data_IF_737387210225
#
_entry.id   IF_737387210225
#
_cell.length_a   1.000
_cell.length_b   1.000
_cell.length_c   1.000
_cell.angle_alpha   90.00
_cell.angle_beta   90.00
_cell.angle_gamma   90.00
#
_symmetry.space_group_name_H-M   'P 1'
#
loop_
_entity.id
_entity.type
_entity.pdbx_description
1 polymer ?
#
# COMPACT_ATOMS: atom_id res chain seq x y z
N UNK A 1 28.75 -23.67 -18.99
CA UNK A 1 29.28 -23.63 -17.68
C UNK A 1 29.67 -21.64 -18.26
N UNK A 2 29.06 -20.97 -17.71
CA UNK A 2 29.60 -19.68 -17.49
C UNK A 2 28.67 -18.76 -16.44
N UNK A 3 29.11 -18.86 -15.10
CA UNK A 3 28.48 -17.84 -13.91
C UNK A 3 28.74 -16.51 -14.72
N UNK A 4 28.10 -15.54 -14.31
CA UNK A 4 28.35 -14.68 -14.16
C UNK A 4 27.82 -13.72 -12.25
N UNK A 5 28.11 -13.43 -11.73
CA UNK A 5 28.25 -12.61 -10.54
C UNK A 5 28.01 -11.53 -10.60
N UNK A 6 27.55 -10.69 -9.61
CA UNK A 6 27.75 -9.62 -9.30
C UNK A 6 26.39 -8.73 -9.83
N UNK A 7 26.62 -7.27 -8.75
CA UNK A 7 26.79 -6.81 -7.54
C UNK A 7 25.71 -5.69 -7.29
N UNK A 8 24.37 -5.87 -6.05
CA UNK A 8 23.55 -5.25 -5.19
C UNK A 8 24.17 -3.70 -4.84
N UNK A 9 23.62 -2.90 -4.99
CA UNK A 9 24.29 -1.11 -4.44
C UNK A 9 22.97 -0.98 -4.17
N UNK A 10 22.32 -0.87 -2.67
CA UNK A 10 21.41 0.07 -2.16
C UNK A 10 21.89 0.97 -1.75
N UNK A 11 21.80 2.09 -2.26
CA UNK A 11 22.02 3.80 -1.33
C UNK A 11 20.69 3.76 -0.24
N UNK A 12 21.47 4.25 0.83
CA UNK A 12 20.87 4.58 2.28
C UNK A 12 20.82 5.77 2.53
N UNK A 13 19.82 6.53 2.87
CA UNK A 13 20.26 8.01 3.05
C UNK A 13 19.47 7.69 4.38
N UNK A 14 19.77 8.35 5.37
CA UNK A 14 19.64 8.57 7.28
C UNK A 14 18.62 9.98 6.96
N UNK A 15 17.85 10.57 7.80
CA UNK A 15 17.85 11.51 8.52
C UNK A 15 16.84 11.22 9.98
N UNK A 16 17.58 11.57 10.70
CA UNK A 16 16.67 11.21 12.40
C UNK A 16 16.02 12.78 12.97
N UNK A 17 14.66 12.98 13.38
CA UNK A 17 14.78 13.99 14.70
C UNK A 17 13.29 13.64 15.23
N UNK A 18 13.59 13.77 16.24
CA UNK A 18 12.75 14.04 17.77
C UNK A 18 11.20 14.05 17.95
N UNK A 19 10.52 13.59 18.30
CA UNK A 19 10.00 13.82 19.82
C UNK A 19 9.28 14.89 20.13
N UNK A 20 7.82 14.83 20.94
CA UNK A 20 7.55 14.73 22.37
C UNK A 20 6.46 14.39 22.67
N UNK A 21 6.15 13.64 23.84
CA UNK A 21 4.86 13.88 25.00
C UNK A 21 4.24 14.59 25.11
N UNK A 22 3.07 14.36 25.38
CA UNK A 22 2.01 15.48 26.30
C UNK A 22 1.15 14.34 27.17
N UNK A 23 1.04 14.15 28.19
CA UNK A 23 0.55 13.07 28.71
C UNK A 23 0.08 14.58 30.14
N UNK A 24 -1.34 14.86 30.35
CA UNK A 24 -2.31 15.83 30.91
C UNK A 24 -3.18 15.04 31.80
N UNK A 25 -3.48 14.31 33.08
CA UNK A 25 -4.85 13.75 33.40
C UNK A 25 -5.23 14.86 34.49
N UNK A 26 -6.69 14.76 34.93
CA UNK A 26 -7.16 15.32 35.82
C UNK A 26 -8.66 15.00 35.29
N UNK A 27 -9.71 15.10 36.33
CA UNK A 27 -10.00 14.90 37.65
C UNK A 27 -11.35 14.34 37.71
N UNK A 28 -11.33 13.48 38.97
CA UNK A 28 -12.83 12.78 39.53
C UNK A 28 -13.48 13.86 40.12
N UNK A 29 -14.59 13.75 39.47
CA UNK A 29 -15.85 14.02 40.46
C UNK A 29 -16.90 13.04 40.52
N UNK A 30 -17.65 13.11 42.25
CA UNK A 30 -18.03 11.98 42.58
C UNK A 30 -19.43 12.55 42.78
N UNK A 31 -20.82 12.43 42.12
CA UNK A 31 -22.24 12.26 42.83
C UNK A 31 -22.54 11.17 42.53
N UNK A 32 -23.69 10.98 43.97
CA UNK A 32 -24.16 10.14 44.33
C UNK A 32 -25.53 10.35 45.22
N UNK A 33 -26.99 10.31 44.11
CA UNK A 33 -28.03 9.14 44.99
C UNK A 33 -28.93 9.48 44.12
N UNK A 34 -29.96 8.59 43.30
CA UNK A 34 -31.21 7.41 44.30
C UNK A 34 -32.48 8.38 43.14
N UNK A 35 -33.10 7.91 43.77
CA UNK A 35 -33.84 6.23 42.82
C UNK A 35 -35.21 6.95 42.27
N UNK A 36 -35.46 5.12 41.40
CA UNK A 36 -36.89 5.02 41.28
C UNK A 36 -37.90 6.03 40.42
N UNK A 37 -37.75 5.99 38.74
CA UNK A 37 -38.93 5.80 38.26
C UNK A 37 -38.77 3.90 37.02
N UNK A 38 -39.63 3.26 37.47
CA UNK A 38 -40.07 2.35 37.06
C UNK A 38 -40.66 2.26 35.50
N UNK A 39 -40.29 2.48 34.11
CA UNK A 39 -41.65 2.50 33.03
C UNK A 39 -41.05 2.15 31.99
N UNK A 40 -41.29 0.55 31.60
CA UNK A 40 -41.32 -0.08 30.38
C UNK A 40 -40.04 -0.27 29.91
N UNK A 41 -40.04 -1.38 29.52
CA UNK A 41 -39.07 -2.36 28.45
C UNK A 41 -39.73 -2.28 27.26
N UNK A 42 -39.61 -1.60 25.65
CA UNK A 42 -40.01 -1.99 24.79
C UNK A 42 -39.03 -3.48 24.27
N UNK A 43 -39.81 -4.09 23.55
CA UNK A 43 -39.49 -5.85 23.16
C UNK A 43 -38.56 -6.19 22.75
N UNK A 44 -37.67 -6.77 23.07
CA UNK A 44 -35.72 -7.21 22.13
C UNK A 44 -36.56 -7.81 20.66
N UNK A 45 -36.04 -6.90 20.01
CA UNK A 45 -36.76 -6.93 18.45
C UNK A 45 -35.13 -5.73 18.19
N UNK A 46 -33.85 -6.61 18.01
CA UNK A 46 -33.02 -6.98 16.10
C UNK A 46 -31.85 -7.57 17.14
N UNK A 47 -31.57 -8.37 16.12
CA UNK A 47 -30.53 -9.22 16.15
C UNK A 47 -29.86 -8.21 14.81
N UNK A 48 -30.08 -7.04 14.91
CA UNK A 48 -28.86 -6.38 14.28
C UNK A 48 -27.37 -6.91 13.97
N UNK A 49 -27.30 -7.54 13.48
CA UNK A 49 -26.18 -8.23 12.84
C UNK A 49 -25.35 -6.71 12.70
N UNK A 50 -24.85 -5.84 13.74
CA UNK A 50 -23.82 -4.63 13.51
C UNK A 50 -22.46 -5.21 12.90
N UNK A 51 -22.80 -5.36 11.10
CA UNK A 51 -22.25 -5.21 9.92
C UNK A 51 -21.41 -3.68 10.28
N UNK A 52 -20.21 -3.96 11.29
CA UNK A 52 -19.16 -2.77 11.40
C UNK A 52 -18.97 -1.88 9.92
N UNK A 53 -19.41 -1.18 9.92
CA UNK A 53 -19.25 -0.06 8.61
C UNK A 53 -17.94 -0.14 8.58
N UNK A 54 -17.40 -0.69 7.70
CA UNK A 54 -15.99 -0.53 7.85
C UNK A 54 -15.30 1.11 7.29
N UNK A 55 -14.98 1.35 8.51
CA UNK A 55 -14.18 2.76 7.77
C UNK A 55 -12.94 2.88 6.68
N UNK A 56 -13.65 3.81 5.81
CA UNK A 56 -12.89 4.41 4.48
C UNK A 56 -12.24 5.30 4.48
N UNK A 57 -11.11 5.56 4.47
CA UNK A 57 -10.11 6.71 3.95
C UNK A 57 -9.65 6.55 2.74
N UNK A 58 -10.05 7.97 1.54
CA UNK A 58 -8.98 7.40 0.45
C UNK A 58 -7.71 8.41 0.99
N UNK A 59 -6.35 7.70 0.75
CA UNK A 59 -5.05 8.36 1.57
C UNK A 59 -4.30 9.41 0.22
N UNK A 60 -4.62 8.87 -0.64
CA UNK A 60 -3.78 9.79 -2.10
C UNK A 60 -4.94 9.13 -3.23
N UNK A 61 -5.06 9.98 -4.01
CA UNK A 61 -5.77 10.15 -5.47
C UNK A 61 -5.51 10.99 -6.76
N UNK A 62 -4.80 10.77 -7.09
CA UNK A 62 -4.66 11.25 -8.74
C UNK A 62 -5.78 11.21 -9.54
N UNK A 63 -6.00 12.06 -10.65
CA UNK A 63 -6.77 12.28 -11.95
C UNK A 63 -6.58 11.33 -12.70
N UNK A 64 -7.39 10.55 -13.14
CA UNK A 64 -7.21 9.64 -14.39
C UNK A 64 -6.18 10.42 -15.35
N UNK A 65 -6.60 11.49 -15.77
CA UNK A 65 -6.24 12.84 -16.73
C UNK A 65 -4.88 12.86 -16.68
N UNK A 66 -3.79 12.52 -15.53
CA UNK A 66 -2.61 12.56 -15.60
C UNK A 66 -1.77 11.83 -16.02
N UNK A 67 -2.89 10.34 -16.41
CA UNK A 67 -1.92 9.49 -17.25
C UNK A 67 -1.88 9.51 -18.71
N UNK A 68 -2.58 10.21 -19.28
CA UNK A 68 -2.47 10.99 -20.74
C UNK A 68 -1.06 11.69 -20.82
N UNK A 69 -0.31 11.83 -20.06
CA UNK A 69 1.01 12.83 -20.13
C UNK A 69 1.89 11.43 -20.22
N UNK A 70 3.32 12.18 -20.11
CA UNK A 70 4.38 11.68 -20.27
C UNK A 70 4.85 10.95 -18.57
N UNK A 71 5.34 9.41 -18.78
CA UNK A 71 5.87 9.44 -16.91
C UNK A 71 6.06 9.98 -16.35
N UNK A 72 7.20 10.72 -17.10
CA UNK A 72 8.27 11.50 -16.42
C UNK A 72 7.51 13.03 -15.77
N UNK A 73 6.15 13.17 -16.30
CA UNK A 73 5.24 14.38 -15.88
C UNK A 73 4.14 14.15 -15.24
N UNK A 74 4.52 13.01 -14.84
CA UNK A 74 3.44 12.75 -13.76
C UNK A 74 3.29 12.50 -11.96
N UNK A 75 3.20 13.12 -11.05
CA UNK A 75 3.38 12.83 -9.81
C UNK A 75 3.00 11.11 -9.35
N UNK A 76 4.16 10.92 -8.60
CA UNK A 76 4.24 9.50 -7.77
C UNK A 76 4.03 9.84 -6.58
N UNK A 77 3.36 8.66 -5.57
CA UNK A 77 3.44 8.88 -4.42
C UNK A 77 4.81 7.44 -4.19
N UNK A 78 5.46 8.31 -3.26
CA UNK A 78 6.09 7.24 -2.72
C UNK A 78 6.82 7.72 -1.35
N UNK A 79 6.91 6.96 -0.26
CA UNK A 79 7.24 6.60 1.10
C UNK A 79 6.75 7.89 1.49
N UNK A 80 5.66 8.22 1.52
CA UNK A 80 4.85 9.66 1.69
C UNK A 80 5.29 10.50 1.40
N UNK A 81 5.96 10.87 0.47
CA UNK A 81 6.29 11.62 -0.67
C UNK A 81 5.78 11.83 -1.70
N UNK A 82 5.87 13.03 -2.59
CA UNK A 82 4.85 12.87 -4.06
C UNK A 82 6.23 13.38 -4.60
N UNK A 83 7.00 12.29 -5.85
CA UNK A 83 7.95 12.03 -6.77
C UNK A 83 7.84 12.32 -7.92
N UNK A 84 8.37 12.81 -9.06
CA UNK A 84 8.88 12.64 -10.13
C UNK A 84 10.02 11.60 -10.93
N UNK A 85 9.34 10.86 -11.98
CA UNK A 85 10.42 9.79 -12.24
C UNK A 85 11.32 10.74 -13.39
N UNK A 86 13.03 11.02 -13.09
CA UNK A 86 13.26 11.94 -14.19
C UNK A 86 13.18 11.38 -15.56
N UNK A 87 13.47 11.99 -16.69
CA UNK A 87 13.03 11.36 -18.06
C UNK A 87 14.45 10.18 -17.84
N UNK A 88 15.91 10.50 -17.50
CA UNK A 88 16.81 8.93 -17.86
C UNK A 88 16.45 7.86 -17.21
N UNK A 89 16.08 8.26 -16.19
CA UNK A 89 15.70 6.77 -15.24
C UNK A 89 14.16 6.07 -16.51
N UNK A 90 12.99 6.91 -16.94
CA UNK A 90 12.14 6.07 -17.32
C UNK A 90 12.78 5.54 -19.27
N UNK A 91 13.77 6.25 -19.62
CA UNK A 91 14.32 6.10 -20.94
C UNK A 91 15.30 4.85 -20.40
N UNK A 92 16.14 4.80 -19.76
CA UNK A 92 16.68 3.39 -19.13
C UNK A 92 15.69 2.37 -19.29
N UNK A 93 14.62 2.74 -17.93
CA UNK A 93 14.15 1.96 -17.94
C UNK A 93 12.91 0.98 -19.34
N UNK A 94 13.06 2.16 -20.25
CA UNK A 94 12.60 1.61 -21.42
C UNK A 94 13.40 0.80 -22.48
N UNK A 95 14.92 0.89 -22.23
CA UNK A 95 15.97 -0.13 -22.38
C UNK A 95 16.24 -1.44 -22.23
N UNK A 96 14.97 -2.01 -20.68
CA UNK A 96 15.11 -2.70 -20.36
C UNK A 96 15.93 -2.76 -18.88
N UNK A 97 16.80 -1.83 -18.80
CA UNK A 97 17.46 -1.58 -17.29
C UNK A 97 17.32 -1.93 -16.00
N UNK A 98 15.56 -1.77 -15.75
CA UNK A 98 14.82 -1.87 -14.67
C UNK A 98 13.63 -2.34 -14.75
N UNK A 99 13.76 -4.00 -14.80
CA UNK A 99 12.43 -4.29 -15.41
C UNK A 99 11.64 -4.51 -14.06
N UNK A 100 11.73 -4.78 -13.11
CA UNK A 100 11.24 -4.43 -11.25
C UNK A 100 9.63 -3.51 -11.48
N UNK A 101 10.48 -2.61 -11.87
CA UNK A 101 9.34 -1.23 -11.73
C UNK A 101 8.06 -1.33 -12.85
N UNK A 102 7.84 -2.13 -13.77
CA UNK A 102 6.68 -2.59 -14.30
C UNK A 102 6.01 -3.61 -13.41
N UNK A 103 6.24 -4.08 -12.27
CA UNK A 103 5.59 -4.74 -11.35
C UNK A 103 4.75 -4.34 -10.57
N UNK A 104 3.78 -4.21 -10.50
CA UNK A 104 2.47 -3.71 -9.36
C UNK A 104 3.19 -3.91 -8.28
N UNK A 105 3.43 -5.36 -7.82
CA UNK A 105 3.61 -6.14 -6.17
C UNK A 105 4.64 -5.56 -5.66
N UNK A 106 6.04 -5.27 -6.80
CA UNK A 106 7.25 -4.50 -6.50
C UNK A 106 6.89 -2.89 -5.94
N UNK A 107 5.73 -2.29 -7.03
CA UNK A 107 5.59 -0.86 -6.79
C UNK A 107 4.87 -0.63 -6.07
N UNK A 108 4.06 -0.98 -5.58
CA UNK A 108 3.23 -1.45 -4.01
C UNK A 108 4.26 -1.52 -2.86
N UNK A 109 4.93 -2.38 -2.73
CA UNK A 109 5.77 -2.71 -1.68
C UNK A 109 6.77 -1.49 -1.30
N UNK A 110 7.58 -1.04 -2.82
CA UNK A 110 8.38 -0.30 -2.54
C UNK A 110 7.80 1.39 -2.00
N UNK A 111 6.60 1.56 -2.62
CA UNK A 111 5.65 2.86 -2.18
C UNK A 111 5.29 2.97 -0.94
N UNK A 112 4.37 1.75 -0.42
CA UNK A 112 3.74 2.10 1.01
C UNK A 112 4.80 2.00 2.40
N UNK A 113 5.98 1.69 2.28
CA UNK A 113 6.61 1.15 3.08
C UNK A 113 6.82 2.75 4.69
N UNK A 114 6.17 3.88 4.07
CA UNK A 114 5.93 4.45 5.07
C UNK A 114 4.44 4.32 5.99
N UNK A 115 3.10 3.34 5.46
CA UNK A 115 1.77 3.37 5.45
C UNK A 115 1.87 1.86 6.25
N UNK A 116 2.99 0.58 6.31
CA UNK A 116 2.86 -0.58 6.60
C UNK A 116 4.09 -0.44 7.38
N UNK A 117 3.97 -1.07 8.86
CA UNK A 117 5.05 -1.22 9.69
C UNK A 117 6.39 -2.21 9.20
N UNK A 118 7.58 -1.92 8.21
CA UNK A 118 7.47 -2.99 7.27
C UNK A 118 8.72 -1.95 6.72
N UNK A 119 10.39 -2.86 7.15
CA UNK A 119 11.56 -2.38 6.46
C UNK A 119 11.68 -3.68 5.36
N UNK A 120 11.45 -3.58 4.16
CA UNK A 120 10.98 -4.53 2.90
C UNK A 120 12.55 -5.10 2.11
N UNK A 121 13.41 -4.03 2.49
CA UNK A 121 14.81 -4.31 1.99
C UNK A 121 15.53 -5.49 2.98
N UNK A 122 15.14 -6.05 3.88
CA UNK A 122 15.63 -6.80 4.92
C UNK A 122 14.80 -8.44 4.54
N UNK A 123 13.69 -8.68 3.65
CA UNK A 123 13.60 -10.04 3.40
C UNK A 123 13.91 -10.81 2.03
N UNK A 124 14.87 -11.06 2.40
CA UNK A 124 15.49 -11.72 1.38
C UNK A 124 14.10 -12.86 0.86
N UNK A 125 13.19 -13.39 0.97
CA UNK A 125 12.50 -14.61 0.71
C UNK A 125 11.32 -13.49 -0.22
N UNK A 126 11.08 -12.48 0.00
CA UNK A 126 10.52 -11.44 -1.31
C UNK A 126 11.04 -11.44 -2.85
N UNK A 127 12.27 -11.50 -2.63
CA UNK A 127 12.63 -11.72 -3.88
C UNK A 127 12.57 -13.20 -4.17
N UNK A 128 12.53 -14.05 -3.37
CA UNK A 128 12.11 -15.54 -4.02
C UNK A 128 10.76 -15.82 -4.72
N UNK A 129 9.85 -15.41 -4.00
CA UNK A 129 8.14 -15.07 -3.71
C UNK A 129 8.26 -14.02 -5.33
N UNK A 130 8.74 -12.79 -5.27
CA UNK A 130 8.73 -12.52 -6.99
C UNK A 130 9.15 -13.02 -8.16
N UNK A 131 9.98 -13.83 -7.90
CA UNK A 131 10.17 -14.89 -9.08
C UNK A 131 9.89 -16.05 -9.41
N UNK A 132 8.53 -15.94 -8.63
CA UNK A 132 7.80 -17.02 -9.54
C UNK A 132 6.71 -16.90 -9.49
N UNK A 133 6.97 -17.16 -11.08
CA UNK A 133 5.50 -16.96 -12.43
C UNK A 133 4.26 -17.58 -11.86
N UNK A 134 3.53 -16.83 -12.19
CA UNK A 134 2.05 -17.21 -12.13
C UNK A 134 2.16 -18.62 -12.83
N UNK A 135 1.66 -19.52 -12.14
CA UNK A 135 1.54 -20.71 -12.93
C UNK A 135 0.48 -20.97 -14.48
N UNK A 136 -0.25 -19.91 -14.11
CA UNK A 136 -2.18 -19.63 -15.20
C UNK A 136 -2.00 -18.36 -15.21
N UNK A 137 -2.84 -17.28 -16.51
CA UNK A 137 -3.00 -16.77 -16.94
C UNK A 137 -4.09 -16.43 -15.65
N UNK A 138 -4.90 -16.86 -14.69
CA UNK A 138 -5.90 -16.36 -13.35
C UNK A 138 -5.49 -16.54 -12.29
N UNK A 139 -4.06 -17.34 -12.07
CA UNK A 139 -3.82 -17.24 -10.48
C UNK A 139 -3.27 -15.88 -9.82
N UNK A 140 -3.81 -15.32 -9.12
CA UNK A 140 -3.58 -14.41 -8.50
C UNK A 140 -1.88 -14.13 -7.84
N UNK A 141 -0.93 -13.65 -8.10
CA UNK A 141 0.13 -13.09 -7.64
C UNK A 141 0.04 -13.13 -6.01
N UNK A 142 0.57 -13.38 -5.34
CA UNK A 142 0.86 -13.16 -3.51
C UNK A 142 2.45 -12.92 -3.24
N UNK A 143 2.46 -12.00 -2.48
CA UNK A 143 3.53 -12.03 -1.54
C UNK A 143 3.15 -11.75 -0.37
N UNK A 144 3.89 -12.70 0.79
CA UNK A 144 3.64 -12.40 1.97
C UNK A 144 5.32 -11.89 2.92
N UNK A 145 4.87 -10.95 3.67
CA UNK A 145 6.38 -10.91 3.77
C UNK A 145 6.89 -11.73 5.63
N UNK A 146 7.49 -11.68 6.51
CA UNK A 146 7.81 -12.13 7.15
C UNK A 146 7.12 -11.77 8.49
N UNK A 147 7.19 -10.74 8.45
CA UNK A 147 6.09 -10.26 9.54
C UNK A 147 4.23 -10.23 9.01
N UNK A 148 3.90 -11.10 8.48
CA UNK A 148 2.24 -11.57 8.12
C UNK A 148 1.86 -10.59 7.38
N UNK A 149 2.58 -9.19 6.39
CA UNK A 149 1.86 -8.26 5.71
C UNK A 149 1.38 -9.19 4.27
N UNK A 150 0.15 -9.27 3.92
CA UNK A 150 0.32 -9.98 2.23
C UNK A 150 -0.28 -8.93 1.27
N UNK A 151 0.01 -8.79 0.48
CA UNK A 151 0.28 -8.57 -0.69
C UNK A 151 -0.67 -9.13 -2.33
N UNK A 152 -1.74 -8.72 -2.47
CA UNK A 152 -2.50 -9.88 -3.52
C UNK A 152 -2.85 -8.37 -5.03
N UNK A 153 -1.66 -9.28 -5.64
CA UNK A 153 -2.41 -8.89 -7.20
C UNK A 153 -3.55 -9.40 -7.86
N UNK A 154 -4.54 -8.62 -7.49
CA UNK A 154 -5.61 -8.71 -7.68
C UNK A 154 -6.06 -8.33 -9.44
N UNK A 155 -5.77 -8.04 -9.87
CA UNK A 155 -6.03 -7.14 -11.71
C UNK A 155 -4.44 -6.83 -12.20
N UNK A 156 -4.63 -7.22 -13.49
CA UNK A 156 -3.29 -6.98 -14.05
C UNK A 156 -4.02 -7.02 -15.68
N UNK A 157 -4.25 -5.46 -16.10
CA UNK A 157 -4.77 -5.11 -17.62
C UNK A 157 -3.58 -4.31 -18.19
N UNK A 158 -3.08 -5.26 -18.41
CA UNK A 158 -1.81 -4.87 -19.52
C UNK A 158 -2.23 -3.92 -20.78
N UNK A 159 -2.93 -4.47 -21.49
CA UNK A 159 -3.70 -3.32 -22.44
C UNK A 159 -4.61 -2.27 -21.83
N UNK A 160 -4.81 -1.98 -20.97
CA UNK A 160 -5.10 -0.87 -20.01
C UNK A 160 -4.31 -0.21 -18.98
N UNK A 161 -3.06 -0.90 -18.95
CA UNK A 161 -1.90 -0.21 -18.55
C UNK A 161 -2.30 -0.07 -16.89
N UNK A 162 -3.28 -0.93 -16.26
CA UNK A 162 -3.19 -0.32 -15.00
C UNK A 162 -3.65 -1.87 -14.20
N UNK A 163 -3.25 -1.74 -12.46
CA UNK A 163 -3.29 -3.01 -11.93
C UNK A 163 -3.93 -2.46 -10.66
N UNK A 164 -4.82 -3.65 -9.46
CA UNK A 164 -4.79 -3.24 -8.67
C UNK A 164 -4.07 -4.57 -7.37
N UNK A 165 -4.10 -3.79 -6.32
CA UNK A 165 -3.01 -4.49 -5.24
C UNK A 165 -3.76 -4.46 -4.05
N UNK A 166 -4.21 -5.37 -3.62
CA UNK A 166 -4.44 -5.63 -2.14
C UNK A 166 -3.68 -5.68 -0.71
N UNK A 167 -3.88 -5.16 0.18
CA UNK A 167 -2.93 -5.05 1.17
C UNK A 167 -3.55 -5.56 2.35
N UNK A 168 -3.17 -6.64 2.47
CA UNK A 168 -3.53 -6.88 4.35
C UNK A 168 -2.47 -7.06 5.25
N UNK A 169 -3.05 -6.26 6.99
CA UNK A 169 -2.01 -6.29 7.60
C UNK A 169 -2.70 -7.03 8.92
N UNK A 170 -2.10 -7.79 9.43
CA UNK A 170 -2.14 -8.82 10.49
C UNK A 170 -2.87 -8.06 11.39
N UNK A 171 -2.66 -7.05 12.16
CA UNK A 171 -3.65 -6.02 13.04
C UNK A 171 -5.46 -5.15 12.38
N UNK A 172 -5.22 -6.00 11.44
CA UNK A 172 -6.64 -5.90 10.57
C UNK A 172 -6.60 -4.03 9.82
N UNK A 173 -5.59 -3.59 9.54
CA UNK A 173 -5.52 -2.66 8.75
C UNK A 173 -5.63 -3.05 7.02
N UNK A 174 -6.37 -2.76 6.28
CA UNK A 174 -6.32 -3.41 4.58
C UNK A 174 -6.09 -2.28 3.72
N UNK A 175 -5.32 -2.30 2.70
CA UNK A 175 -5.27 -1.32 1.57
C UNK A 175 -5.52 -1.67 0.14
N UNK A 176 -6.38 -1.06 -0.69
CA UNK A 176 -6.64 -1.33 -2.20
C UNK A 176 -6.00 -0.30 -2.86
N UNK A 177 -4.59 -0.71 -3.41
CA UNK A 177 -3.86 0.51 -4.21
C UNK A 177 -4.19 0.08 -5.76
N UNK A 178 -4.49 0.75 -6.02
CA UNK A 178 -4.86 1.38 -7.84
C UNK A 178 -3.38 1.48 -8.17
N UNK A 179 -2.99 1.17 -9.28
CA UNK A 179 -1.86 1.38 -10.28
C UNK A 179 -2.30 1.70 -11.74
N UNK A 180 -2.10 2.64 -12.21
CA UNK A 180 -1.35 3.32 -13.83
C UNK A 180 -0.11 3.80 -14.09
N UNK A 181 0.20 3.10 -15.64
CA UNK A 181 1.34 3.35 -16.08
C UNK A 181 1.17 5.05 -17.15
N UNK A 182 2.05 5.70 -17.41
CA UNK A 182 1.98 7.03 -18.35
C UNK A 182 1.80 6.33 -19.55
N UNK A 183 1.98 7.38 -21.19
CA UNK A 183 1.79 7.21 -21.92
C UNK A 183 2.35 6.61 -23.50
N UNK A 184 3.76 6.72 -22.09
CA UNK A 184 5.38 6.37 -23.18
C UNK A 184 6.23 5.49 -22.16
N UNK A 185 6.02 5.11 -20.79
CA UNK A 185 6.46 3.67 -20.27
C UNK A 185 5.80 3.11 -19.22
N UNK A 186 6.17 1.53 -19.30
CA UNK A 186 5.22 0.50 -18.68
C UNK A 186 5.72 0.86 -16.72
N UNK A 187 6.57 1.68 -16.31
CA UNK A 187 6.56 2.31 -14.94
C UNK A 187 5.34 2.32 -14.51
N UNK A 188 4.43 1.49 -13.21
CA UNK A 188 3.63 1.48 -12.78
C UNK A 188 3.43 2.69 -11.76
N UNK A 189 2.42 3.61 -11.77
CA UNK A 189 2.35 4.50 -10.87
C UNK A 189 1.50 4.37 -9.79
N UNK A 190 1.38 4.48 -8.47
CA UNK A 190 0.32 4.81 -7.54
C UNK A 190 -0.59 5.67 -8.24
N UNK A 191 -2.03 5.35 -8.64
CA UNK A 191 -3.23 6.22 -8.79
C UNK A 191 -4.29 6.38 -7.73
N UNK A 192 -4.02 5.83 -6.89
CA UNK A 192 -4.99 5.71 -5.74
C UNK A 192 -4.33 4.51 -4.71
N UNK A 193 -4.81 4.96 -3.24
CA UNK A 193 -4.96 4.46 -2.42
C UNK A 193 -5.83 4.31 -1.26
N UNK A 194 -6.33 3.59 -1.02
CA UNK A 194 -7.70 3.59 0.34
C UNK A 194 -7.65 2.74 1.21
N UNK A 195 -7.29 3.06 2.34
CA UNK A 195 -7.06 2.53 3.72
C UNK A 195 -8.83 2.13 4.26
N UNK A 196 -8.55 0.58 4.52
CA UNK A 196 -10.05 0.41 5.27
C UNK A 196 -9.74 -0.60 6.64
N UNK A 197 -10.59 -0.14 7.31
CA UNK A 197 -10.56 -1.18 8.73
C UNK A 197 -11.69 -1.77 8.96
#
# INVERSE_FOLDING_TARGET
MKQMKRIGVLALLLLSACSNNATTQGGAEKLTLSPDVALQAPPSETGQTRMEARSRLVLYELDPAWFERKTSEIPGYSKGDIIFYEQGAVDSFNQGHSVTWHDPLVQTLQNLANLIPYDYLRDAEIGEQLSRKPAGPEETRKIITHEGVMFTQMIWNKAGRTAEVEVSVPDGDYYQVFLRSGTDSDIMIIQKIIWMK
#
